data_IF_192741987931
#
_entry.id   IF_192741987931
#
_cell.length_a   1.000
_cell.length_b   1.000
_cell.length_c   1.000
_cell.angle_alpha   90.00
_cell.angle_beta   90.00
_cell.angle_gamma   90.00
#
_symmetry.space_group_name_H-M   'P 1'
#
loop_
_entity.id
_entity.type
_entity.pdbx_description
1 polymer ?
#
# COMPACT_ATOMS: atom_id res chain seq x y z
N UNK A 1 -7.29 10.87 20.81
CA UNK A 1 -7.14 9.89 19.96
C UNK A 1 -5.66 11.01 19.01
N UNK A 2 -4.37 10.01 18.55
CA UNK A 2 -3.74 10.70 17.91
C UNK A 2 -2.98 9.71 17.30
N UNK A 3 -1.79 10.12 16.51
CA UNK A 3 -1.52 8.48 15.10
C UNK A 3 -0.70 7.92 15.95
N UNK A 4 -0.14 8.05 16.82
CA UNK A 4 0.99 7.42 17.64
C UNK A 4 0.26 6.31 18.26
N UNK A 5 -0.73 6.31 19.13
CA UNK A 5 -1.73 5.35 19.59
C UNK A 5 -2.55 4.58 18.97
N UNK A 6 -2.80 5.37 17.44
CA UNK A 6 -3.29 4.57 16.17
C UNK A 6 -2.32 3.25 15.72
N UNK A 7 -1.38 4.32 15.60
CA UNK A 7 0.29 3.11 14.93
C UNK A 7 0.51 1.99 15.95
N UNK A 8 0.58 2.41 17.45
CA UNK A 8 0.42 1.19 18.33
C UNK A 8 -0.45 0.67 18.48
N UNK A 9 -2.05 0.57 18.03
CA UNK A 9 -3.15 -0.52 18.38
C UNK A 9 -2.93 -1.06 16.93
N UNK A 10 -2.75 -0.59 15.61
CA UNK A 10 -2.66 -1.20 14.46
C UNK A 10 -1.48 -2.35 14.36
N UNK A 11 -0.09 -1.64 14.84
CA UNK A 11 0.92 -2.92 14.95
C UNK A 11 0.75 -3.84 16.57
N UNK A 12 -0.29 -3.80 16.86
CA UNK A 12 -0.65 -5.29 18.52
C UNK A 12 -1.60 -6.14 17.17
N UNK A 13 -1.93 -5.91 16.11
CA UNK A 13 -2.58 -6.52 14.88
C UNK A 13 -2.06 -7.59 14.43
N UNK A 14 -2.65 -8.24 13.20
CA UNK A 14 -1.91 -8.76 12.50
C UNK A 14 -1.56 -7.83 11.22
N UNK A 15 -0.44 -8.49 10.04
CA UNK A 15 -0.08 -7.36 9.00
C UNK A 15 -1.28 -7.11 8.20
N UNK A 16 -1.73 -6.22 7.38
CA UNK A 16 -2.72 -6.01 6.75
C UNK A 16 -4.31 -6.09 7.20
N UNK A 17 -4.25 -6.30 8.79
CA UNK A 17 -5.54 -5.76 9.06
C UNK A 17 -5.94 -4.62 9.25
N UNK A 18 -6.48 -4.17 8.56
CA UNK A 18 -7.01 -2.45 8.33
C UNK A 18 -8.12 -2.41 9.84
N UNK A 19 -7.79 -1.36 10.66
CA UNK A 19 -8.75 -0.23 11.12
C UNK A 19 -9.58 0.47 11.11
N UNK A 20 -10.80 1.06 11.28
CA UNK A 20 -11.17 2.25 10.75
C UNK A 20 -11.32 3.38 11.38
N UNK A 21 -11.18 4.57 10.84
CA UNK A 21 -11.52 5.67 11.85
C UNK A 21 -12.00 6.67 10.85
N UNK A 22 -13.20 7.19 11.49
CA UNK A 22 -13.80 8.35 11.16
C UNK A 22 -13.02 9.57 11.03
N UNK A 23 -13.42 10.42 9.94
CA UNK A 23 -12.65 11.83 9.99
C UNK A 23 -13.24 12.64 10.70
N UNK A 24 -12.24 13.68 11.09
CA UNK A 24 -12.65 14.56 12.24
C UNK A 24 -11.56 13.87 13.55
N UNK A 25 -11.45 12.55 13.81
CA UNK A 25 -10.78 12.23 14.74
C UNK A 25 -9.35 12.70 14.98
N UNK A 26 -8.73 12.29 14.12
CA UNK A 26 -7.56 12.90 14.02
C UNK A 26 -6.83 14.01 13.19
N UNK A 27 -5.95 14.45 13.53
CA UNK A 27 -5.24 15.63 12.39
C UNK A 27 -4.93 14.87 11.16
N UNK A 28 -4.52 15.46 9.88
CA UNK A 28 -4.23 14.75 8.73
C UNK A 28 -3.23 14.48 9.06
N UNK A 29 -2.67 13.06 8.32
CA UNK A 29 -1.96 12.40 8.25
C UNK A 29 -0.04 12.91 8.27
N UNK A 30 -0.08 13.73 7.13
CA UNK A 30 1.42 14.78 7.08
C UNK A 30 1.76 15.40 7.67
N UNK A 31 0.49 16.11 8.46
CA UNK A 31 0.89 16.72 10.14
C UNK A 31 1.94 15.50 11.16
N UNK A 32 1.91 14.06 11.50
CA UNK A 32 2.19 13.07 11.78
C UNK A 32 3.51 12.30 11.23
N UNK A 33 3.94 12.78 9.67
CA UNK A 33 4.88 12.29 9.16
C UNK A 33 4.77 11.69 8.50
N UNK A 34 3.74 11.21 7.79
CA UNK A 34 3.21 10.13 7.00
C UNK A 34 3.22 10.88 5.29
N UNK A 35 4.61 10.09 4.11
CA UNK A 35 3.99 10.80 3.12
C UNK A 35 3.08 10.66 2.27
N UNK A 36 2.76 11.21 1.47
CA UNK A 36 2.36 10.82 0.38
C UNK A 36 2.48 9.51 -0.68
N UNK A 37 1.40 8.59 -0.94
CA UNK A 37 2.34 7.01 -1.33
C UNK A 37 0.86 6.82 -2.40
N UNK A 38 1.09 5.87 -2.99
CA UNK A 38 0.10 5.33 -4.55
C UNK A 38 0.05 3.93 -3.67
N UNK A 39 -1.36 3.67 -3.26
CA UNK A 39 -1.87 2.58 -2.94
C UNK A 39 -2.89 1.92 -4.32
N UNK A 40 -3.34 0.75 -4.53
CA UNK A 40 -4.10 0.27 -5.37
C UNK A 40 -5.37 1.16 -5.63
N UNK A 41 -6.23 1.30 -6.80
CA UNK A 41 -7.01 2.54 -6.24
C UNK A 41 -8.34 1.07 -5.68
N UNK A 42 -9.11 2.02 -4.69
CA UNK A 42 -10.22 1.56 -4.08
C UNK A 42 -11.17 2.36 -3.85
N UNK A 43 -11.46 3.39 -4.22
CA UNK A 43 -12.41 5.03 -4.39
C UNK A 43 -11.54 5.66 -2.96
N UNK A 44 -10.54 5.33 -2.78
CA UNK A 44 -9.44 6.28 -1.56
C UNK A 44 -9.07 7.49 -2.63
N UNK A 45 -8.97 8.87 -1.89
CA UNK A 45 -8.74 9.94 -1.46
C UNK A 45 -7.55 10.09 -2.36
N UNK A 46 -6.62 9.94 -1.30
CA UNK A 46 -5.00 9.45 -0.89
C UNK A 46 -5.06 8.27 -0.45
N UNK A 47 -3.50 7.61 -0.26
CA UNK A 47 -2.23 6.93 0.02
C UNK A 47 -1.56 7.79 0.98
N UNK A 48 -1.51 6.92 2.30
CA UNK A 48 -0.48 7.59 2.87
C UNK A 48 0.56 6.61 3.84
N UNK A 49 2.13 6.92 3.56
CA UNK A 49 2.96 5.69 4.65
C UNK A 49 3.32 6.25 5.37
N UNK A 50 3.84 5.65 6.49
CA UNK A 50 4.87 5.96 7.81
C UNK A 50 5.63 5.13 7.48
N UNK A 51 7.59 5.08 7.09
CA UNK A 51 7.86 4.25 7.08
C UNK A 51 8.22 3.97 8.75
N UNK A 52 9.00 2.71 9.22
CA UNK A 52 9.20 2.48 10.41
C UNK A 52 10.85 1.75 10.09
N UNK A 53 11.83 1.99 11.52
CA UNK A 53 13.01 1.75 11.29
C UNK A 53 13.53 0.09 11.02
N UNK A 54 12.78 -0.90 11.15
CA UNK A 54 12.80 -2.24 10.81
C UNK A 54 12.18 -2.19 9.44
N UNK A 55 12.43 -1.58 8.35
CA UNK A 55 11.68 -1.53 7.13
C UNK A 55 10.24 -2.36 7.01
N UNK A 56 9.88 -1.84 8.23
CA UNK A 56 8.03 -1.96 7.82
C UNK A 56 7.37 -0.48 7.27
N UNK A 57 5.82 -0.49 7.33
CA UNK A 57 5.28 0.75 6.98
C UNK A 57 4.15 0.70 7.56
N UNK A 58 3.42 1.87 8.12
CA UNK A 58 2.11 2.01 8.29
C UNK A 58 1.53 2.67 7.17
N UNK A 59 0.32 2.14 6.54
CA UNK A 59 -0.47 2.26 5.24
C UNK A 59 -1.89 2.54 6.01
N UNK A 60 -1.93 4.21 5.55
CA UNK A 60 -3.18 4.97 5.86
C UNK A 60 -3.97 5.03 4.58
N UNK A 61 -5.23 4.55 4.28
CA UNK A 61 -5.54 4.94 3.01
C UNK A 61 -6.88 5.83 3.60
N UNK A 62 -7.11 7.03 2.83
CA UNK A 62 -8.01 7.85 2.89
C UNK A 62 -9.26 8.14 2.15
N UNK A 63 -10.35 8.02 2.89
CA UNK A 63 -11.63 8.05 2.24
C UNK A 63 -12.66 9.23 2.69
N UNK A 64 -13.18 9.71 1.92
CA UNK A 64 -13.95 10.97 2.46
C UNK A 64 -14.62 11.35 3.58
N UNK A 65 -15.13 9.64 4.42
CA UNK A 65 -15.15 9.98 5.75
C UNK A 65 -14.79 9.27 6.65
N UNK A 66 -13.68 8.14 6.24
CA UNK A 66 -12.76 7.54 7.12
C UNK A 66 -11.34 7.37 6.87
N UNK A 67 -10.34 7.01 7.55
CA UNK A 67 -8.92 6.48 7.17
C UNK A 67 -9.27 5.06 7.47
N UNK A 68 -8.49 4.51 6.70
CA UNK A 68 -8.70 2.98 7.08
C UNK A 68 -6.96 3.04 7.08
N UNK A 69 -6.63 2.27 8.48
CA UNK A 69 -5.06 2.32 8.31
C UNK A 69 -4.74 0.69 9.13
N UNK A 70 -3.44 0.36 8.04
CA UNK A 70 -2.88 -1.18 8.53
C UNK A 70 -1.27 -0.77 8.57
N UNK A 71 -0.63 -1.83 8.92
CA UNK A 71 1.12 -2.53 8.70
C UNK A 71 0.96 -3.30 7.74
N UNK A 72 2.29 -2.59 7.11
CA UNK A 72 3.12 -4.03 5.67
C UNK A 72 4.19 -4.63 6.26
N UNK A 73 4.46 -5.50 5.98
CA UNK A 73 5.57 -6.30 5.86
C UNK A 73 6.77 -5.63 5.58
N UNK A 74 6.99 -4.82 4.60
CA UNK A 74 7.74 -4.10 4.22
C UNK A 74 7.18 -3.07 2.82
N UNK A 75 7.91 -2.12 3.88
CA UNK A 75 8.11 -0.38 3.35
C UNK A 75 8.19 -0.57 1.41
N UNK A 76 7.54 -0.09 0.55
CA UNK A 76 7.68 -0.21 -1.06
C UNK A 76 9.02 0.71 -1.33
N UNK A 77 9.14 1.91 -0.49
CA UNK A 77 10.29 2.70 -1.21
C UNK A 77 11.89 1.97 -0.60
N UNK A 78 11.73 1.02 0.37
CA UNK A 78 13.16 0.32 1.21
C UNK A 78 12.77 -0.94 0.84
N UNK A 79 11.53 -2.18 0.07
CA UNK A 79 11.86 -3.53 0.01
C UNK A 79 11.16 -3.78 -0.95
N UNK A 80 10.96 -2.97 -2.23
CA UNK A 80 10.18 -2.73 -3.27
C UNK A 80 9.71 -4.39 -3.67
N UNK A 81 10.76 -5.13 -3.79
CA UNK A 81 10.20 -6.68 -4.24
C UNK A 81 9.55 -7.45 -3.43
N UNK A 82 10.04 -7.06 -1.63
CA UNK A 82 9.78 -7.78 -0.53
C UNK A 82 7.73 -7.32 -1.02
N UNK A 83 7.96 -6.27 -0.89
CA UNK A 83 6.38 -5.29 -0.76
C UNK A 83 5.33 -6.37 -1.81
N UNK A 84 6.12 -6.09 -3.61
CA UNK A 84 5.15 -6.57 -4.17
C UNK A 84 4.79 -8.30 -3.79
N UNK A 85 5.65 -9.13 -3.28
CA UNK A 85 5.86 -10.62 -3.27
C UNK A 85 4.81 -10.52 -1.79
N UNK A 86 4.68 -10.29 -0.83
CA UNK A 86 3.92 -10.34 0.73
C UNK A 86 2.91 -9.07 1.16
N UNK A 87 3.18 -8.14 0.89
CA UNK A 87 1.66 -7.23 0.85
C UNK A 87 0.59 -7.01 -0.14
N UNK A 88 1.54 -7.51 -1.77
CA UNK A 88 0.79 -6.88 -2.57
C UNK A 88 1.00 -7.99 -4.07
N UNK A 89 0.93 -9.38 -3.63
CA UNK A 89 1.08 -10.13 -4.61
C UNK A 89 0.12 -10.03 -5.73
N UNK A 90 -0.78 -9.85 -5.52
CA UNK A 90 -1.96 -9.44 -6.65
C UNK A 90 -1.40 -8.63 -7.75
N UNK A 91 -0.63 -7.59 -7.01
CA UNK A 91 0.43 -6.45 -8.72
C UNK A 91 1.43 -7.26 -8.99
N UNK A 92 1.86 -7.92 -8.33
CA UNK A 92 2.90 -8.74 -8.76
C UNK A 92 2.42 -9.88 -10.02
N UNK A 93 1.28 -10.61 -9.22
CA UNK A 93 0.53 -11.53 -10.94
C UNK A 93 0.54 -10.62 -12.04
N UNK A 94 -0.14 -9.72 -11.94
CA UNK A 94 -0.56 -8.93 -12.71
C UNK A 94 0.11 -8.23 -13.63
N UNK A 95 1.41 -7.54 -12.85
CA UNK A 95 2.75 -7.34 -13.73
C UNK A 95 3.23 -8.36 -14.53
N UNK A 96 3.33 -10.03 -14.14
CA UNK A 96 3.66 -11.36 -14.96
C UNK A 96 2.95 -11.57 -16.28
N UNK A 97 1.60 -11.89 -15.90
CA UNK A 97 0.64 -11.64 -16.95
C UNK A 97 0.59 -10.80 -17.69
N UNK A 98 0.96 -9.50 -17.72
CA UNK A 98 1.10 -8.28 -18.55
C UNK A 98 2.13 -8.70 -19.81
N UNK A 99 3.44 -9.48 -18.50
CA UNK A 99 4.69 -9.01 -19.22
C UNK A 99 4.64 -10.72 -20.56
N UNK A 100 4.28 -11.51 -20.06
CA UNK A 100 3.95 -13.07 -20.78
C UNK A 100 2.89 -12.53 -21.82
N UNK A 101 1.90 -11.65 -21.73
CA UNK A 101 1.23 -11.48 -22.71
C UNK A 101 1.42 -10.43 -24.01
N UNK A 102 2.61 -9.56 -23.30
CA UNK A 102 3.18 -8.96 -24.38
C UNK A 102 4.81 -9.63 -25.01
N UNK A 103 4.96 -10.66 -24.69
CA UNK A 103 6.00 -11.41 -25.19
C UNK A 103 5.05 -12.36 -26.18
N UNK A 104 3.78 -12.92 -25.52
CA UNK A 104 3.24 -13.46 -27.04
C UNK A 104 2.90 -13.06 -27.88
N UNK A 105 2.57 -11.55 -28.13
CA UNK A 105 1.80 -10.56 -29.02
C UNK A 105 3.37 -10.29 -29.63
N UNK A 106 4.31 -10.31 -29.44
CA UNK A 106 5.46 -10.19 -29.81
C UNK A 106 5.84 -11.47 -30.53
N UNK A 107 5.93 -12.42 -29.90
CA UNK A 107 6.34 -13.49 -30.93
C UNK A 107 5.12 -13.79 -32.49
N UNK A 108 4.10 -13.21 -31.66
CA UNK A 108 3.35 -13.52 -33.43
C UNK A 108 3.78 -12.55 -34.63
N UNK A 109 3.86 -11.28 -33.70
CA UNK A 109 4.25 -10.17 -34.77
C UNK A 109 5.17 -10.70 -35.65
N UNK A 110 6.38 -11.00 -35.06
CA UNK A 110 8.01 -11.87 -35.67
C UNK A 110 7.35 -12.68 -36.49
N UNK A 111 6.46 -13.64 -36.45
CA UNK A 111 6.01 -14.57 -37.66
C UNK A 111 5.18 -14.26 -38.55
N UNK A 112 4.94 -12.92 -38.93
CA UNK A 112 4.43 -12.25 -39.48
C UNK A 112 5.03 -11.02 -40.89
N UNK A 113 6.06 -11.05 -40.16
CA UNK A 113 7.81 -10.65 -41.10
C UNK A 113 8.49 -11.71 -41.82
#
# INVERSE_FOLDING_TARGET
MNWEEVVSKVLALKPHEPIAIPKGQLPPPSQAGFKLSVGGPRGQLADYRLKLKDGRSIHVVEFKDRYEVHWDLADPEEKPLSHLAVDSPKWLIAALALALAALAVKKILLKLI
#
